data_IF_122892979538
#
_entry.id   IF_122892979538
#
_cell.length_a   1.000
_cell.length_b   1.000
_cell.length_c   1.000
_cell.angle_alpha   90.00
_cell.angle_beta   90.00
_cell.angle_gamma   90.00
#
_symmetry.space_group_name_H-M   'P 1'
#
loop_
_entity.id
_entity.type
_entity.pdbx_description
1 polymer ?
#
# COMPACT_ATOMS: atom_id res chain seq x y z
N UNK A 1 -13.82 31.27 -11.02
CA UNK A 1 -12.80 31.60 -9.80
C UNK A 1 -11.30 30.75 -10.48
N UNK A 2 -9.93 31.81 -10.21
CA UNK A 2 -8.70 31.11 -11.36
C UNK A 2 -8.67 29.91 -11.08
N UNK A 3 -8.27 29.14 -11.56
CA UNK A 3 -7.54 28.33 -11.12
C UNK A 3 -6.31 27.68 -11.16
N UNK A 4 -5.16 29.11 -11.03
CA UNK A 4 -3.82 29.06 -10.42
C UNK A 4 -3.56 28.79 -9.53
N UNK A 5 -2.83 27.68 -9.69
CA UNK A 5 -1.92 27.02 -8.20
C UNK A 5 -1.18 27.53 -7.31
N UNK A 6 -1.30 27.35 -6.80
CA UNK A 6 -0.67 28.12 -5.55
C UNK A 6 0.84 27.83 -6.18
N UNK A 7 1.96 28.81 -5.28
CA UNK A 7 3.45 28.19 -5.46
C UNK A 7 3.81 27.34 -4.66
N UNK A 8 3.14 26.99 -3.59
CA UNK A 8 3.27 25.52 -3.04
C UNK A 8 2.49 24.26 -4.03
N UNK A 9 2.03 24.41 -4.37
CA UNK A 9 1.25 23.59 -5.22
C UNK A 9 1.90 23.13 -6.25
N UNK A 10 2.32 24.28 -7.25
CA UNK A 10 3.26 23.80 -8.50
C UNK A 10 4.63 23.22 -8.01
N UNK A 11 5.37 23.80 -6.93
CA UNK A 11 6.30 23.11 -6.31
C UNK A 11 5.97 21.91 -6.13
N UNK A 12 4.98 21.58 -5.56
CA UNK A 12 4.47 19.81 -5.35
C UNK A 12 4.41 18.96 -6.57
N UNK A 13 3.89 19.64 -7.87
CA UNK A 13 3.41 19.26 -9.11
C UNK A 13 5.17 18.58 -9.87
N UNK A 14 6.32 20.20 -9.88
CA UNK A 14 7.23 20.12 -10.38
C UNK A 14 7.85 18.81 -10.05
N UNK A 15 8.20 18.72 -8.73
CA UNK A 15 8.56 17.97 -7.85
C UNK A 15 8.30 15.98 -8.07
N UNK A 16 7.09 16.31 -8.02
CA UNK A 16 6.21 14.73 -8.72
C UNK A 16 6.61 14.61 -10.46
N UNK A 17 6.49 15.49 -10.91
CA UNK A 17 6.84 15.23 -12.40
C UNK A 17 8.18 15.08 -12.61
N UNK A 18 9.35 15.51 -12.02
CA UNK A 18 10.83 14.96 -12.06
C UNK A 18 11.10 13.65 -11.47
N UNK A 19 10.67 13.47 -10.16
CA UNK A 19 10.22 11.94 -10.09
C UNK A 19 9.94 10.87 -10.86
N UNK A 20 8.85 11.41 -11.71
CA UNK A 20 8.25 10.46 -12.69
C UNK A 20 9.45 10.31 -14.11
N UNK A 21 9.90 11.49 -14.45
CA UNK A 21 10.79 11.43 -15.30
C UNK A 21 11.83 10.76 -14.85
N UNK A 22 12.29 10.77 -13.56
CA UNK A 22 13.86 10.44 -13.32
C UNK A 22 13.97 8.37 -13.00
N UNK A 23 12.81 8.22 -12.60
CA UNK A 23 11.69 6.99 -12.79
C UNK A 23 12.14 5.99 -13.91
N UNK A 24 11.50 7.07 -15.10
CA UNK A 24 11.70 6.09 -16.33
C UNK A 24 12.37 6.31 -16.77
N UNK A 25 13.60 6.85 -16.31
CA UNK A 25 15.30 6.63 -16.65
C UNK A 25 15.71 5.45 -16.01
N UNK A 26 15.24 5.38 -14.78
CA UNK A 26 15.40 4.73 -13.47
C UNK A 26 14.92 2.89 -14.39
N UNK A 27 14.06 2.69 -14.45
CA UNK A 27 13.52 2.01 -15.58
C UNK A 27 13.93 1.21 -16.25
N UNK A 28 14.45 1.93 -17.15
CA UNK A 28 15.29 2.09 -18.32
C UNK A 28 16.61 1.12 -18.51
N UNK A 29 17.50 1.61 -16.74
CA UNK A 29 18.45 1.02 -16.35
C UNK A 29 18.42 0.19 -15.68
N UNK A 30 17.23 -0.14 -15.31
CA UNK A 30 17.32 -1.76 -13.90
C UNK A 30 16.68 -3.09 -15.23
N UNK A 31 16.52 -2.90 -16.52
CA UNK A 31 16.20 -4.16 -17.33
C UNK A 31 17.92 -4.01 -17.15
N UNK A 32 18.85 -3.39 -17.24
CA UNK A 32 20.05 -3.41 -17.85
C UNK A 32 21.27 -3.96 -16.58
N UNK A 33 20.85 -3.94 -15.21
CA UNK A 33 20.83 -3.91 -14.04
C UNK A 33 21.28 -5.24 -13.57
N UNK A 34 22.14 -5.80 -11.89
CA UNK A 34 21.53 -6.82 -11.27
C UNK A 34 20.14 -6.85 -11.09
N UNK A 35 19.50 -7.90 -11.10
CA UNK A 35 18.26 -7.93 -10.85
C UNK A 35 18.29 -8.80 -9.37
N UNK A 36 16.64 -8.24 -9.08
CA UNK A 36 16.47 -8.75 -7.29
C UNK A 36 16.37 -10.25 -7.65
N UNK A 37 15.96 -11.36 -6.28
CA UNK A 37 15.60 -12.56 -6.51
C UNK A 37 14.30 -13.22 -7.13
N UNK A 38 14.73 -14.02 -8.00
CA UNK A 38 13.42 -14.57 -9.53
C UNK A 38 13.61 -13.79 -10.32
N UNK A 39 14.72 -12.56 -10.20
CA UNK A 39 14.79 -12.28 -12.26
C UNK A 39 13.73 -10.62 -11.97
N UNK A 40 13.53 -10.29 -10.87
CA UNK A 40 12.36 -9.61 -10.43
C UNK A 40 13.20 -7.96 -10.88
N UNK A 41 12.27 -6.87 -11.19
CA UNK A 41 12.69 -5.11 -12.01
C UNK A 41 12.26 -4.33 -10.41
N UNK A 42 11.31 -5.38 -9.30
CA UNK A 42 10.29 -4.55 -8.31
C UNK A 42 10.13 -4.91 -7.87
N UNK A 43 10.00 -4.49 -5.88
CA UNK A 43 9.37 -5.47 -5.30
C UNK A 43 8.13 -4.23 -5.06
N UNK A 44 7.00 -5.07 -4.40
CA UNK A 44 5.27 -4.75 -4.15
C UNK A 44 5.38 -4.34 -2.99
N UNK A 45 4.68 -3.29 -2.39
CA UNK A 45 4.37 -3.08 -1.24
C UNK A 45 3.24 -4.38 -0.38
N UNK A 46 2.49 -5.24 -1.43
CA UNK A 46 1.98 -6.05 -1.03
C UNK A 46 2.55 -7.21 -0.52
N UNK A 47 3.51 -7.73 -1.36
CA UNK A 47 4.93 -8.78 -1.31
C UNK A 47 5.96 -8.28 0.01
N UNK A 48 6.01 -7.14 0.09
CA UNK A 48 6.59 -6.98 1.45
C UNK A 48 6.12 -7.47 2.59
N UNK A 49 4.54 -6.53 2.52
CA UNK A 49 3.67 -7.35 3.64
C UNK A 49 3.69 -9.04 3.83
N UNK A 50 3.17 -9.71 2.35
CA UNK A 50 3.72 -11.34 2.93
C UNK A 50 4.85 -11.61 3.71
N UNK A 51 5.83 -11.09 3.30
CA UNK A 51 7.08 -11.51 3.98
C UNK A 51 7.19 -11.08 5.64
N UNK A 52 6.20 -10.30 5.89
CA UNK A 52 5.68 -10.17 7.29
C UNK A 52 4.91 -11.42 7.84
N UNK A 53 4.36 -12.19 7.26
CA UNK A 53 3.39 -12.96 7.37
C UNK A 53 3.80 -14.38 7.25
N UNK A 54 4.98 -14.56 6.33
CA UNK A 54 5.74 -15.43 5.75
C UNK A 54 6.46 -15.45 5.02
N UNK A 55 7.86 -15.68 4.97
CA UNK A 55 9.20 -15.42 3.69
C UNK A 55 9.24 -16.80 2.99
N UNK A 56 9.26 -17.97 3.63
CA UNK A 56 8.93 -18.75 3.41
C UNK A 56 7.77 -19.18 2.38
N UNK A 57 6.77 -19.12 2.64
CA UNK A 57 5.82 -18.77 1.75
C UNK A 57 5.81 -17.86 0.34
N UNK A 58 5.84 -16.78 0.36
CA UNK A 58 6.94 -16.25 -0.54
C UNK A 58 7.94 -16.68 -1.39
N UNK A 59 8.78 -17.46 -0.90
CA UNK A 59 9.77 -18.20 -1.55
C UNK A 59 9.33 -19.34 -2.43
N UNK A 60 8.44 -20.06 -1.67
CA UNK A 60 7.47 -21.07 -2.58
C UNK A 60 6.58 -20.41 -3.44
N UNK A 61 5.89 -19.53 -3.28
CA UNK A 61 4.68 -18.64 -4.35
C UNK A 61 5.71 -18.62 -6.02
N UNK A 62 7.17 -18.33 -5.39
CA UNK A 62 8.14 -17.89 -6.89
C UNK A 62 8.55 -19.38 -6.91
N UNK A 63 8.96 -20.57 -6.28
CA UNK A 63 9.34 -21.44 -6.75
C UNK A 63 8.40 -22.38 -7.28
N UNK A 64 7.43 -22.11 -6.91
CA UNK A 64 6.16 -23.46 -7.53
C UNK A 64 5.24 -22.93 -8.08
N UNK A 65 5.00 -21.41 -8.18
CA UNK A 65 3.31 -20.72 -8.63
C UNK A 65 2.71 -20.11 -7.61
N UNK A 66 1.89 -19.63 -8.25
CA UNK A 66 1.00 -18.99 -7.02
C UNK A 66 -0.31 -19.91 -6.91
N UNK A 67 -0.61 -20.39 -5.88
CA UNK A 67 -1.84 -21.14 -5.76
C UNK A 67 -3.07 -20.64 -5.48
N UNK A 68 -4.28 -20.43 -5.78
CA UNK A 68 -5.22 -19.98 -5.66
C UNK A 68 -5.98 -20.79 -4.41
N UNK A 69 -6.22 -19.66 -3.59
CA UNK A 69 -7.32 -20.39 -2.50
C UNK A 69 -8.40 -19.67 -2.17
N UNK A 70 -9.32 -20.26 -1.31
CA UNK A 70 -11.02 -19.58 -1.47
C UNK A 70 -10.93 -18.15 -0.59
N UNK A 71 -9.77 -18.36 0.31
CA UNK A 71 -9.28 -17.15 1.05
C UNK A 71 -8.91 -15.88 0.20
N UNK A 72 -7.99 -16.18 -1.09
CA UNK A 72 -7.43 -15.22 -1.77
C UNK A 72 -8.58 -14.72 -2.51
N UNK A 73 -9.37 -15.29 -3.48
CA UNK A 73 -10.22 -15.14 -4.00
C UNK A 73 -11.13 -13.95 -3.68
N UNK A 74 -11.47 -14.69 -2.18
CA UNK A 74 -12.48 -14.18 -1.48
C UNK A 74 -12.39 -13.05 -1.50
N UNK A 75 -10.71 -12.78 -0.97
CA UNK A 75 -10.42 -11.23 -0.78
C UNK A 75 -10.35 -10.13 -1.93
N UNK A 76 -9.97 -10.77 -3.11
CA UNK A 76 -10.15 -10.33 -4.59
C UNK A 76 -11.46 -9.78 -4.88
N UNK A 77 -12.33 -10.56 -4.74
CA UNK A 77 -14.09 -9.68 -4.83
C UNK A 77 -14.26 -9.20 -3.73
N UNK A 78 -13.63 -9.09 -2.65
CA UNK A 78 -14.13 -7.76 -1.98
C UNK A 78 -13.56 -6.83 -2.26
N UNK A 79 -12.12 -6.60 -2.47
CA UNK A 79 -11.88 -5.53 -3.80
C UNK A 79 -12.14 -5.12 -4.21
N UNK A 80 -12.90 -5.85 -5.07
CA UNK A 80 -13.39 -5.52 -6.55
C UNK A 80 -15.09 -4.28 -5.94
N UNK A 81 -15.60 -5.25 -4.88
CA UNK A 81 -16.66 -4.78 -4.29
C UNK A 81 -16.63 -3.05 -3.93
N UNK A 82 -15.35 -3.15 -3.24
CA UNK A 82 -14.95 -1.56 -2.69
C UNK A 82 -15.10 -0.28 -3.22
N UNK A 83 -14.71 -0.96 -4.90
CA UNK A 83 -14.69 -0.33 -6.27
C UNK A 83 -15.77 0.18 -6.90
N UNK A 84 -16.79 -0.08 -6.32
CA UNK A 84 -18.10 0.36 -6.91
C UNK A 84 -18.53 1.79 -6.79
N UNK A 85 -18.42 2.50 -7.82
CA UNK A 85 -19.03 3.65 -8.00
C UNK A 85 -17.65 4.80 -8.13
N UNK A 86 -16.51 4.06 -8.07
CA UNK A 86 -15.13 4.93 -8.58
C UNK A 86 -15.60 5.65 -9.83
N UNK A 87 -14.75 6.78 -10.25
CA UNK A 87 -15.09 7.13 -11.74
C UNK A 87 -13.57 6.95 -11.97
N UNK A 88 -13.62 6.46 -13.55
CA UNK A 88 -12.22 6.54 -14.06
C UNK A 88 -12.08 7.53 -14.76
N UNK A 89 -10.59 8.30 -14.25
CA UNK A 89 -10.10 9.79 -14.32
C UNK A 89 -9.09 9.11 -15.27
N UNK A 90 -8.37 10.04 -16.06
CA UNK A 90 -7.90 10.24 -16.86
C UNK A 90 -6.06 10.62 -15.84
N UNK A 91 -4.69 10.03 -15.20
CA UNK A 91 -3.87 10.42 -14.65
C UNK A 91 -3.38 11.44 -14.91
N UNK A 92 -3.51 12.45 -15.61
CA UNK A 92 -3.25 13.94 -15.44
C UNK A 92 -4.44 14.79 -15.30
N UNK A 93 -5.78 14.39 -14.83
CA UNK A 93 -6.77 15.04 -14.56
C UNK A 93 -6.33 14.54 -13.05
N UNK A 94 -6.43 13.43 -12.42
CA UNK A 94 -6.05 13.06 -11.08
C UNK A 94 -5.19 14.50 -10.35
N UNK A 95 -3.79 13.88 -10.69
CA UNK A 95 -3.16 15.14 -10.61
C UNK A 95 -3.24 16.33 -10.57
N UNK A 96 -3.98 17.21 -11.55
CA UNK A 96 -4.66 18.15 -11.54
C UNK A 96 -5.11 18.51 -10.40
N UNK A 97 -6.49 17.49 -10.01
CA UNK A 97 -7.32 17.56 -8.71
C UNK A 97 -6.39 17.85 -7.87
N UNK A 98 -5.67 16.63 -7.07
CA UNK A 98 -4.67 16.14 -6.14
C UNK A 98 -3.84 18.02 -5.58
N UNK A 99 -3.19 18.56 -6.87
CA UNK A 99 -2.48 20.03 -6.64
C UNK A 99 -3.75 20.73 -6.78
N UNK A 100 -4.62 21.42 -7.22
CA UNK A 100 -5.94 21.76 -7.14
C UNK A 100 -5.73 22.75 -5.42
N UNK A 101 -5.88 21.31 -4.41
CA UNK A 101 -5.64 22.07 -3.43
C UNK A 101 -7.01 21.25 -2.47
N UNK A 102 -7.65 21.02 -3.07
CA UNK A 102 -9.23 20.70 -2.59
C UNK A 102 -8.67 19.18 -2.29
N UNK A 103 -9.81 18.65 -0.72
CA UNK A 103 -9.88 17.35 -0.99
C UNK A 103 -10.11 16.60 -1.20
N UNK A 104 -9.05 15.76 -2.22
CA UNK A 104 -9.74 14.67 -2.67
C UNK A 104 -9.47 13.13 -2.34
N UNK A 105 -10.20 12.18 -2.64
CA UNK A 105 -9.64 11.04 -2.50
C UNK A 105 -9.67 10.55 -3.65
N UNK A 106 -8.37 9.18 -3.94
CA UNK A 106 -7.74 8.84 -5.18
C UNK A 106 -8.05 7.50 -4.57
N UNK A 107 -8.67 5.96 -5.13
CA UNK A 107 -8.64 4.84 -5.26
C UNK A 107 -7.69 4.15 -6.32
N UNK A 108 -6.82 3.25 -5.60
CA UNK A 108 -6.05 2.39 -6.15
C UNK A 108 -4.97 3.06 -7.42
N UNK A 109 -4.46 4.12 -6.27
CA UNK A 109 -3.60 5.22 -7.24
C UNK A 109 -2.24 4.21 -7.16
N UNK A 110 -2.14 4.15 -8.62
CA UNK A 110 -0.35 3.71 -8.89
C UNK A 110 0.79 4.20 -8.52
N UNK A 111 1.47 3.74 -7.32
CA UNK A 111 2.77 4.52 -7.02
C UNK A 111 3.89 3.22 -7.39
N UNK A 112 5.04 4.20 -7.67
CA UNK A 112 6.14 4.14 -7.81
C UNK A 112 7.13 4.58 -7.37
N UNK A 113 8.44 4.25 -6.54
CA UNK A 113 9.59 5.27 -6.26
C UNK A 113 10.89 3.99 -6.24
N UNK A 114 12.12 4.96 -5.85
CA UNK A 114 13.15 4.25 -5.97
C UNK A 114 13.59 4.28 -4.62
N UNK A 115 13.96 3.36 -3.79
CA UNK A 115 14.33 3.25 -2.90
C UNK A 115 15.84 2.52 -2.26
N UNK A 116 16.84 3.63 -2.34
CA UNK A 116 17.92 2.18 -2.27
C UNK A 116 18.95 1.50 -3.60
N UNK A 117 18.63 2.01 -4.53
CA UNK A 117 18.36 1.36 -5.86
C UNK A 117 17.58 0.18 -6.41
N UNK A 118 16.63 0.28 -5.09
CA UNK A 118 15.28 -0.71 -5.53
C UNK A 118 14.31 -0.25 -5.96
N UNK A 119 13.25 -0.19 -6.92
CA UNK A 119 12.43 0.17 -7.06
C UNK A 119 10.93 -0.37 -6.48
N UNK A 120 10.25 0.50 -5.54
CA UNK A 120 9.32 -0.01 -4.86
C UNK A 120 7.91 0.05 -5.87
N UNK A 121 7.16 -0.96 -5.87
CA UNK A 121 5.59 -0.35 -6.30
C UNK A 121 4.09 -0.79 -5.45
N UNK A 122 3.38 0.05 -5.19
CA UNK A 122 2.29 0.00 -4.75
C UNK A 122 1.18 0.51 -5.42
N UNK A 123 -0.27 0.02 -4.55
CA UNK A 123 -1.20 0.50 -5.06
C UNK A 123 -2.33 0.54 -3.89
N UNK A 124 -2.49 1.55 -2.91
CA UNK A 124 -3.21 1.60 -1.85
C UNK A 124 -4.76 1.83 -2.00
N UNK A 125 -5.77 1.31 -1.57
CA UNK A 125 -6.79 0.94 -1.40
C UNK A 125 -7.67 2.83 -1.88
N UNK A 126 -6.94 3.72 -1.33
CA UNK A 126 -7.32 4.79 -1.41
C UNK A 126 -6.27 5.48 -1.08
N UNK A 127 -6.16 6.88 -1.45
CA UNK A 127 -5.55 7.85 -0.45
C UNK A 127 -6.39 9.34 -0.31
N UNK A 128 -6.86 9.72 0.80
CA UNK A 128 -7.24 11.28 1.03
C UNK A 128 -5.82 12.00 0.67
N UNK A 129 -6.24 13.04 -0.29
CA UNK A 129 -5.22 14.20 -0.33
C UNK A 129 -5.80 15.51 0.26
N UNK A 130 -5.26 16.24 0.53
CA UNK A 130 -5.45 17.81 0.84
C UNK A 130 -4.59 18.54 0.76
N UNK A 131 -4.50 20.23 0.02
CA UNK A 131 -3.80 20.88 0.23
C UNK A 131 -2.47 20.20 -1.25
N UNK A 132 -2.45 19.66 -1.96
CA UNK A 132 -1.34 18.67 -2.05
C UNK A 132 -0.84 17.87 -1.84
N UNK A 133 -1.10 17.31 -0.81
CA UNK A 133 -0.20 16.31 0.16
C UNK A 133 -0.93 15.31 0.64
N UNK A 134 -0.58 13.95 0.37
CA UNK A 134 -1.67 12.94 0.82
C UNK A 134 -1.62 13.02 2.63
N UNK A 135 -2.53 13.27 3.02
CA UNK A 135 -3.27 13.24 4.69
C UNK A 135 -3.53 11.97 4.79
N UNK A 136 -4.17 10.94 4.19
CA UNK A 136 -4.20 9.73 4.82
C UNK A 136 -4.10 8.42 3.90
N UNK A 137 -3.18 7.46 4.29
CA UNK A 137 -3.33 6.20 3.40
C UNK A 137 -3.98 5.25 4.23
N UNK A 138 -5.28 4.54 3.18
CA UNK A 138 -6.42 3.88 3.44
C UNK A 138 -5.71 2.23 3.08
N UNK A 139 -5.91 1.13 3.97
CA UNK A 139 -5.40 0.08 3.96
C UNK A 139 -7.01 -0.62 4.22
N UNK A 140 -7.56 -1.33 3.27
CA UNK A 140 -8.58 -2.36 3.88
C UNK A 140 -8.50 -3.70 3.98
N UNK A 141 -9.05 -4.57 4.74
CA UNK A 141 -8.76 -5.60 4.71
C UNK A 141 -10.54 -6.38 5.67
N UNK A 142 -10.88 -7.38 5.15
CA UNK A 142 -11.23 -8.61 5.35
C UNK A 142 -11.01 -9.46 6.48
N UNK A 143 -11.06 -9.53 7.81
CA UNK A 143 -10.00 -10.47 8.61
C UNK A 143 -11.47 -11.23 9.91
N UNK A 144 -11.25 -12.07 10.17
CA UNK A 144 -11.72 -12.48 11.61
C UNK A 144 -11.50 -12.05 13.09
N UNK A 145 -10.02 -11.57 12.77
CA UNK A 145 -9.78 -10.97 13.62
C UNK A 145 -9.75 -9.52 13.61
N UNK A 146 -10.38 -8.55 14.43
CA UNK A 146 -10.76 -7.21 14.28
C UNK A 146 -9.60 -6.50 14.33
N UNK A 147 -8.26 -6.76 14.62
CA UNK A 147 -7.27 -5.95 15.22
C UNK A 147 -6.14 -5.94 13.83
N UNK A 148 -5.51 -4.99 14.02
CA UNK A 148 -4.51 -5.04 12.45
C UNK A 148 -3.17 -6.24 12.92
N UNK A 149 -3.22 -7.04 11.87
CA UNK A 149 -1.86 -7.44 11.87
C UNK A 149 -0.25 -6.42 11.23
N UNK A 150 0.77 -7.43 12.02
CA UNK A 150 1.87 -6.73 11.59
C UNK A 150 2.17 -6.52 9.63
N UNK A 151 1.91 -7.39 9.17
CA UNK A 151 1.77 -7.18 7.63
C UNK A 151 0.93 -6.07 6.71
N UNK A 152 -0.34 -5.82 7.73
CA UNK A 152 -0.99 -4.88 7.31
C UNK A 152 -0.53 -3.11 7.73
N UNK A 153 0.59 -3.27 8.83
CA UNK A 153 1.22 -2.07 8.84
C UNK A 153 2.63 -2.06 8.35
N UNK A 154 2.95 -2.97 8.26
CA UNK A 154 4.26 -3.22 7.14
C UNK A 154 3.52 -2.80 5.50
N UNK A 155 2.73 -2.61 4.98
CA UNK A 155 2.47 -2.37 3.56
C UNK A 155 1.95 -1.03 3.88
N UNK A 156 0.62 -0.38 4.82
CA UNK A 156 0.43 0.75 4.77
C UNK A 156 1.93 1.59 4.74
N UNK A 157 2.87 1.60 5.40
CA UNK A 157 4.41 2.38 5.90
C UNK A 157 5.17 2.72 4.59
N UNK A 158 4.95 1.27 3.65
CA UNK A 158 5.66 1.32 2.77
C UNK A 158 5.01 1.86 1.50
N UNK A 159 3.78 2.39 1.33
CA UNK A 159 3.23 2.96 0.43
C UNK A 159 3.48 4.44 1.04
N UNK A 160 3.69 5.39 2.51
CA UNK A 160 3.82 6.40 3.05
C UNK A 160 5.42 6.28 2.37
N UNK A 161 6.26 5.49 2.46
CA UNK A 161 8.00 5.76 1.93
C UNK A 161 7.60 6.10 0.16
N UNK A 162 6.89 5.28 -0.12
CA UNK A 162 6.55 5.48 -1.78
C UNK A 162 5.91 6.61 -2.10
N UNK A 163 5.64 6.94 -1.37
CA UNK A 163 4.85 8.44 -1.39
C UNK A 163 6.02 9.50 -1.04
N UNK A 164 6.62 9.61 -0.10
CA UNK A 164 7.73 10.22 -0.15
C UNK A 164 8.56 10.05 -1.47
N UNK A 165 8.93 8.87 -1.35
CA UNK A 165 10.19 9.25 -2.43
C UNK A 165 9.39 9.77 -3.99
N UNK A 166 7.90 9.60 -4.13
CA UNK A 166 7.53 10.32 -5.45
C UNK A 166 7.71 11.77 -5.35
N UNK A 167 7.85 12.42 -4.04
CA UNK A 167 7.86 13.69 -3.94
C UNK A 167 6.99 14.72 -3.37
N UNK A 168 5.94 13.43 -2.60
CA UNK A 168 4.92 14.37 -1.96
C UNK A 168 5.37 14.90 -0.33
N UNK A 169 4.93 15.73 0.26
CA UNK A 169 4.98 15.70 1.49
C UNK A 169 4.57 14.98 2.60
N UNK A 170 5.31 13.99 3.40
CA UNK A 170 4.58 13.21 4.58
C UNK A 170 4.82 13.02 5.75
N UNK A 171 5.24 14.36 6.23
CA UNK A 171 5.42 14.90 7.15
C UNK A 171 4.05 14.63 8.12
N UNK A 172 3.07 14.89 7.40
CA UNK A 172 1.66 15.55 8.37
C UNK A 172 1.07 13.83 7.91
N UNK A 173 1.30 13.02 7.46
CA UNK A 173 0.83 11.84 6.77
C UNK A 173 0.39 10.62 8.23
N UNK A 174 -1.07 10.34 7.91
CA UNK A 174 -1.71 8.88 8.84
C UNK A 174 -1.43 7.84 7.94
N UNK A 175 -1.84 6.69 8.24
CA UNK A 175 -2.40 5.74 7.76
C UNK A 175 -3.61 5.15 8.56
N UNK A 176 -4.29 4.41 7.92
CA UNK A 176 -5.65 3.94 7.95
C UNK A 176 -5.91 3.15 7.98
N UNK A 177 -5.61 1.40 8.80
CA UNK A 177 -6.37 -0.03 8.40
C UNK A 177 -7.82 0.07 9.20
N UNK A 178 -8.49 -0.17 7.72
CA UNK A 178 -10.15 -0.56 8.24
C UNK A 178 -10.35 -2.27 8.04
N UNK A 179 -10.46 -2.90 8.90
CA UNK A 179 -10.69 -4.24 9.48
C UNK A 179 -12.32 -4.73 9.39
N UNK A 180 -12.72 -5.24 8.55
CA UNK A 180 -14.16 -6.13 8.48
C UNK A 180 -14.30 -7.13 8.74
N UNK A 181 -15.02 -7.57 9.38
CA UNK A 181 -15.87 -8.93 8.99
C UNK A 181 -15.95 -10.07 7.69
N UNK A 182 -15.50 -11.12 7.52
CA UNK A 182 -15.61 -11.45 6.49
C UNK A 182 -17.02 -11.59 5.44
N UNK A 183 -17.84 -11.58 6.14
CA UNK A 183 -19.52 -11.72 5.77
C UNK A 183 -19.50 -9.92 5.65
N UNK A 184 -18.87 -8.66 5.66
CA UNK A 184 -19.30 -7.47 5.13
C UNK A 184 -18.65 -7.38 3.73
N UNK A 185 -18.15 -8.32 2.99
CA UNK A 185 -17.53 -8.04 1.38
C UNK A 185 -18.91 -7.37 0.63
N UNK A 186 -19.90 -7.47 0.94
CA UNK A 186 -20.98 -7.50 -0.29
C UNK A 186 -21.19 -6.00 0.42
N UNK A 187 -21.02 -5.52 1.40
CA UNK A 187 -21.24 -4.10 1.58
C UNK A 187 -20.52 -3.05 0.71
N UNK A 188 -20.45 -2.83 -0.53
CA UNK A 188 -20.60 -1.95 -1.09
C UNK A 188 -20.18 -0.12 -0.66
N UNK A 189 -21.29 0.24 0.44
CA UNK A 189 -21.13 1.15 0.63
C UNK A 189 -20.00 1.91 2.02
N UNK A 190 -19.40 0.94 2.36
CA UNK A 190 -19.32 0.40 3.54
C UNK A 190 -17.50 1.05 3.75
N UNK A 191 -16.60 0.72 2.69
CA UNK A 191 -15.45 1.74 2.19
C UNK A 191 -15.79 3.03 2.37
N UNK A 192 -16.37 4.13 1.40
CA UNK A 192 -17.06 4.87 1.50
C UNK A 192 -17.22 5.45 2.69
N UNK A 193 -18.19 4.61 3.16
CA UNK A 193 -18.49 5.55 4.87
C UNK A 193 -17.03 5.53 6.08
N UNK A 194 -16.21 4.68 5.88
CA UNK A 194 -15.19 4.42 6.50
C UNK A 194 -14.25 5.66 6.23
N UNK A 195 -13.79 6.25 4.65
CA UNK A 195 -13.03 7.06 4.00
C UNK A 195 -13.95 8.61 4.71
N UNK A 196 -15.39 8.75 4.50
CA UNK A 196 -16.03 9.56 5.00
C UNK A 196 -16.15 10.09 6.90
N UNK A 197 -16.17 9.08 6.93
CA UNK A 197 -15.84 9.00 8.64
C UNK A 197 -14.53 9.67 9.36
N UNK A 198 -13.49 9.10 8.35
CA UNK A 198 -11.72 9.32 8.88
C UNK A 198 -11.71 10.99 8.52
N UNK A 199 -12.44 11.26 7.25
CA UNK A 199 -12.09 12.74 6.97
C UNK A 199 -12.75 13.66 8.28
N UNK A 200 -13.86 13.22 8.54
CA UNK A 200 -14.90 14.32 9.04
C UNK A 200 -14.20 14.22 10.67
N UNK A 201 -13.99 13.32 11.46
CA UNK A 201 -12.93 13.36 12.76
C UNK A 201 -11.58 13.68 12.59
N UNK A 202 -11.07 13.32 11.29
CA UNK A 202 -9.36 13.93 11.24
C UNK A 202 -8.91 12.58 12.23
N UNK A 203 -7.78 12.57 12.21
CA UNK A 203 -6.53 11.88 12.29
C UNK A 203 -6.63 11.81 14.06
N UNK A 204 -6.63 12.61 14.67
CA UNK A 204 -6.87 12.74 15.88
C UNK A 204 -7.46 11.60 17.10
N UNK A 205 -8.57 10.49 16.59
CA UNK A 205 -8.94 9.83 17.30
C UNK A 205 -7.96 8.22 16.71
N UNK A 206 -7.17 7.55 17.68
CA UNK A 206 -6.80 6.65 17.47
C UNK A 206 -7.26 5.15 16.69
N UNK A 207 -8.92 5.27 16.85
CA UNK A 207 -9.70 4.56 16.33
C UNK A 207 -10.83 4.82 16.41
N UNK A 208 -12.03 4.36 15.42
CA UNK A 208 -13.31 4.42 15.50
C UNK A 208 -14.24 2.96 15.04
N UNK A 209 -15.41 2.92 14.99
CA UNK A 209 -15.89 2.07 14.33
C UNK A 209 -16.94 2.68 13.39
N UNK A 210 -17.35 2.01 12.21
CA UNK A 210 -17.81 2.76 11.26
C UNK A 210 -18.66 1.05 10.78
N UNK A 211 -20.03 1.20 10.91
CA UNK A 211 -20.55 -0.25 10.70
C UNK A 211 -20.20 -1.31 12.12
N UNK A 212 -19.86 -2.18 10.77
CA UNK A 212 -18.84 -3.03 11.38
C UNK A 212 -17.25 -3.15 10.94
N UNK A 213 -16.69 -2.20 10.47
CA UNK A 213 -15.44 -2.25 10.30
C UNK A 213 -14.71 -1.30 11.63
N UNK A 214 -13.63 -1.89 12.23
CA UNK A 214 -13.05 -1.29 12.86
C UNK A 214 -11.60 -0.52 12.29
N UNK A 215 -11.90 0.68 12.63
CA UNK A 215 -10.74 1.28 11.54
C UNK A 215 -9.47 1.88 12.48
N UNK A 216 -8.91 1.72 12.92
CA UNK A 216 -7.86 2.01 13.52
C UNK A 216 -6.67 3.21 12.34
N UNK A 217 -6.11 4.44 13.13
CA UNK A 217 -5.54 5.29 12.58
C UNK A 217 -3.90 5.12 13.30
N UNK A 218 -3.15 5.24 12.67
CA UNK A 218 -1.74 5.58 12.86
C UNK A 218 -0.46 6.72 12.48
N UNK A 219 -0.35 7.25 12.67
CA UNK A 219 0.77 8.29 12.01
C UNK A 219 1.85 7.94 11.53
N UNK A 220 2.31 8.04 10.15
CA UNK A 220 3.51 7.43 9.40
C UNK A 220 4.79 7.59 10.44
N UNK A 221 5.83 6.78 10.00
CA UNK A 221 6.83 6.82 11.13
C UNK A 221 7.92 6.19 10.01
N UNK A 222 8.36 7.26 9.20
CA UNK A 222 9.51 7.14 8.31
C UNK A 222 10.76 5.91 8.55
N UNK A 223 11.08 6.21 9.29
CA UNK A 223 12.36 5.43 10.29
C UNK A 223 11.64 4.04 10.61
N UNK A 224 10.38 3.57 10.78
CA UNK A 224 9.98 2.72 11.01
C UNK A 224 9.64 1.77 9.44
N UNK A 225 9.12 2.68 8.47
CA UNK A 225 8.89 1.84 7.35
C UNK A 225 10.72 1.89 6.43
N UNK A 226 11.38 2.29 6.68
CA UNK A 226 12.81 2.06 6.23
C UNK A 226 13.31 0.65 6.77
N UNK A 227 13.10 0.74 8.09
CA UNK A 227 13.60 -0.91 9.12
C UNK A 227 12.65 -1.81 8.53
N UNK A 228 11.49 -1.70 7.93
CA UNK A 228 10.83 -2.91 7.53
C UNK A 228 10.97 -3.23 5.64
N UNK A 229 11.29 -1.98 5.14
CA UNK A 229 11.71 -1.88 3.73
C UNK A 229 13.03 -2.77 4.06
N UNK A 230 14.38 -2.60 4.89
CA UNK A 230 15.31 -2.72 4.73
C UNK A 230 15.91 -4.41 5.05
N UNK A 231 14.59 -4.64 6.23
CA UNK A 231 14.69 -6.03 6.06
C UNK A 231 13.66 -6.67 5.21
N UNK A 232 13.13 -6.61 4.70
CA UNK A 232 12.84 -7.29 3.38
C UNK A 232 13.40 -7.42 2.02
N UNK A 233 13.86 -5.84 1.79
CA UNK A 233 15.07 -6.19 0.99
C UNK A 233 16.54 -6.97 1.14
N UNK A 234 17.17 -7.08 2.03
CA UNK A 234 17.85 -8.14 2.52
C UNK A 234 17.43 -9.46 1.62
N UNK A 235 16.25 -10.03 1.66
CA UNK A 235 15.80 -11.53 1.08
C UNK A 235 16.20 -11.17 -0.08
N UNK A 236 15.29 -10.23 -1.01
CA UNK A 236 15.43 -9.56 -2.51
C UNK A 236 16.76 -9.30 -2.89
N UNK A 237 17.41 -8.90 -2.43
CA UNK A 237 18.92 -9.05 -3.00
C UNK A 237 19.66 -10.21 -2.89
N UNK A 238 19.04 -11.29 -2.12
CA UNK A 238 19.94 -12.50 -1.89
C UNK A 238 21.16 -12.24 -0.88
N UNK A 239 21.11 -11.34 -0.01
CA UNK A 239 21.50 -11.31 1.18
C UNK A 239 21.39 -12.01 2.38
N UNK A 240 20.20 -12.49 2.25
CA UNK A 240 19.78 -13.93 2.94
C UNK A 240 18.97 -14.89 2.64
N UNK A 241 18.61 -15.84 3.30
CA UNK A 241 17.89 -16.75 3.33
C UNK A 241 16.26 -16.45 3.08
N UNK A 242 15.71 -16.52 2.91
CA UNK A 242 14.02 -16.65 3.61
C UNK A 242 13.90 -16.73 4.70
N UNK A 243 13.79 -16.63 5.92
CA UNK A 243 13.10 -16.53 7.04
C UNK A 243 12.00 -17.63 7.05
N UNK A 244 11.91 -18.29 8.18
CA UNK A 244 10.47 -19.28 8.60
C UNK A 244 9.80 -18.39 9.33
N UNK A 245 8.47 -18.62 9.32
CA UNK A 245 7.45 -18.20 10.61
C UNK A 245 7.80 -18.33 11.78
N UNK A 246 7.43 -17.56 12.56
CA UNK A 246 7.78 -17.74 13.92
C UNK A 246 6.62 -18.40 14.83
N UNK A 247 5.16 -18.25 14.17
CA UNK A 247 4.17 -19.25 14.55
C UNK A 247 3.51 -20.48 13.54
N UNK A 248 3.96 -21.60 14.14
CA UNK A 248 3.64 -22.91 13.34
C UNK A 248 2.39 -23.25 13.31
N UNK A 249 1.41 -22.30 14.04
CA UNK A 249 -0.09 -22.61 13.52
C UNK A 249 -0.45 -22.14 12.44
N UNK A 250 0.13 -21.10 12.14
CA UNK A 250 0.28 -20.71 10.59
C UNK A 250 0.27 -21.35 9.24
N UNK A 251 1.63 -22.55 9.32
CA UNK A 251 1.81 -23.68 8.46
C UNK A 251 0.46 -24.83 8.39
N UNK A 252 -0.37 -25.06 9.00
CA UNK A 252 -1.33 -25.66 9.32
C UNK A 252 -2.53 -25.51 8.64
N UNK A 253 -2.95 -24.50 7.94
CA UNK A 253 -3.65 -23.62 6.96
C UNK A 253 -2.82 -23.12 5.73
N UNK A 254 -1.69 -23.38 5.58
CA UNK A 254 -0.53 -22.91 4.52
C UNK A 254 -0.95 -23.72 2.85
N UNK A 255 -1.32 -23.62 2.17
CA UNK A 255 -1.32 -24.32 0.93
C UNK A 255 0.46 -24.31 0.41
N UNK A 256 1.52 -24.37 0.70
CA UNK A 256 2.30 -24.51 0.50
C UNK A 256 3.25 -25.74 1.35
N UNK A 257 2.20 -26.23 2.62
CA UNK A 257 2.94 -27.05 3.41
C UNK A 257 3.80 -28.20 3.41
N UNK A 258 3.30 -28.75 2.38
CA UNK A 258 3.76 -29.89 1.77
C UNK A 258 5.16 -30.25 1.15
N UNK A 259 5.28 -28.65 0.75
CA UNK A 259 6.31 -28.12 -0.36
C UNK A 259 7.64 -27.45 0.59
N UNK A 260 7.01 -26.50 1.76
CA UNK A 260 8.10 -25.92 2.84
C UNK A 260 8.25 -27.48 3.74
N UNK A 261 7.94 -27.92 4.33
CA UNK A 261 8.14 -29.34 5.66
C UNK A 261 8.74 -30.00 4.79
#
# INVERSE_FOLDING_TARGET
MSDELTVKQMRGLERYLTHESDLNLRLLDAEHSERLKFNRLYVKASTIAEQFYCEKKVDMEHLHGRIETETKQQGSEGHETLQVGSLEADRGEILRKIFSGEPIVVHEFPLLSVYRDVILAGQPDAILFKGGDPLVVFEYKFSNSPYPYKSYHAQARVYGRILDGAGFDTSDLFYAIAVSPRESRGDEGLFRRVIEAVNENGPGEASLMVGNAHVYLFEYNQPAAERDIDWALGYWRGARDASPVDNPAKCRSCEYREKCL
#
